data_IF_044586621117
#
_entry.id   IF_044586621117
#
_cell.length_a   1.000
_cell.length_b   1.000
_cell.length_c   1.000
_cell.angle_alpha   90.00
_cell.angle_beta   90.00
_cell.angle_gamma   90.00
#
_symmetry.space_group_name_H-M   'P 1'
#
loop_
_entity.id
_entity.type
_entity.pdbx_description
1 polymer ?
#
# COMPACT_ATOMS: atom_id res chain seq x y z
N UNK A 1 -8.23 20.24 -18.16
CA UNK A 1 -7.92 20.49 -16.79
C UNK A 1 -6.34 20.69 -16.88
N UNK A 2 -5.93 21.08 -16.10
CA UNK A 2 -4.26 20.87 -15.26
C UNK A 2 -4.27 19.59 -14.94
N UNK A 3 -3.41 18.64 -15.14
CA UNK A 3 -2.95 17.46 -13.85
C UNK A 3 -1.92 17.82 -13.14
N UNK A 4 -2.48 17.43 -11.77
CA UNK A 4 -1.77 17.45 -10.26
C UNK A 4 -1.38 16.55 -9.65
N UNK A 5 -0.83 16.34 -8.56
CA UNK A 5 0.03 15.24 -8.19
C UNK A 5 0.33 14.45 -8.38
N UNK A 6 -0.11 13.22 -8.79
CA UNK A 6 0.62 11.88 -8.84
C UNK A 6 0.50 11.86 -10.77
N UNK A 7 -0.70 12.60 -10.98
CA UNK A 7 -1.00 11.88 -12.53
C UNK A 7 -0.11 13.10 -13.30
N UNK A 8 0.15 14.33 -12.35
CA UNK A 8 1.39 15.61 -12.97
C UNK A 8 2.30 15.14 -13.28
N UNK A 9 3.20 14.02 -12.40
CA UNK A 9 4.82 13.82 -12.26
C UNK A 9 4.67 12.37 -13.56
N UNK A 10 3.86 11.21 -13.64
CA UNK A 10 3.73 10.01 -14.34
C UNK A 10 3.61 11.05 -15.84
N UNK A 11 2.54 12.19 -16.15
CA UNK A 11 3.08 13.06 -17.37
C UNK A 11 3.90 13.42 -17.76
N UNK A 12 5.16 14.28 -17.10
CA UNK A 12 6.14 14.27 -16.84
C UNK A 12 7.12 13.69 -17.42
N UNK A 13 6.59 12.40 -16.36
CA UNK A 13 8.13 11.23 -17.10
C UNK A 13 7.93 10.74 -18.38
N UNK A 14 6.76 10.52 -18.81
CA UNK A 14 6.04 10.35 -19.94
C UNK A 14 6.43 10.83 -21.30
N UNK A 15 6.64 12.32 -20.93
CA UNK A 15 7.03 13.42 -22.25
C UNK A 15 8.23 13.28 -22.09
N UNK A 16 8.95 13.18 -21.12
CA UNK A 16 10.31 12.93 -21.26
C UNK A 16 10.85 11.96 -22.05
N UNK A 17 10.23 10.64 -22.13
CA UNK A 17 10.43 9.75 -22.31
C UNK A 17 10.30 9.65 -24.02
N UNK A 18 9.36 10.41 -24.25
CA UNK A 18 8.81 10.67 -25.49
C UNK A 18 10.39 11.08 -26.13
N UNK A 19 10.37 12.38 -25.70
CA UNK A 19 11.55 13.83 -25.68
C UNK A 19 12.96 13.27 -26.44
N UNK A 20 13.45 11.48 -25.59
CA UNK A 20 14.27 10.79 -25.19
C UNK A 20 13.90 9.85 -26.71
N UNK A 21 12.84 9.58 -27.19
CA UNK A 21 12.04 9.09 -28.50
C UNK A 21 12.63 7.24 -27.87
N UNK A 22 12.58 7.06 -26.83
CA UNK A 22 12.24 5.74 -25.80
C UNK A 22 10.76 5.09 -26.01
N UNK A 23 10.85 4.41 -27.20
CA UNK A 23 9.69 3.41 -27.40
C UNK A 23 8.84 2.82 -26.35
N UNK A 24 7.39 3.38 -25.68
CA UNK A 24 6.50 3.32 -24.90
C UNK A 24 5.65 2.16 -24.99
N UNK A 25 5.09 0.78 -25.69
CA UNK A 25 4.25 0.00 -26.02
C UNK A 25 2.94 -0.36 -25.21
N UNK A 26 2.41 0.32 -25.26
CA UNK A 26 0.41 0.45 -24.75
C UNK A 26 0.12 -1.23 -25.05
N UNK A 27 -1.13 -1.80 -24.44
CA UNK A 27 -1.59 -3.14 -24.60
C UNK A 27 -0.66 -3.79 -25.13
N UNK A 28 0.98 -4.28 -23.85
CA UNK A 28 1.53 -5.18 -24.24
C UNK A 28 2.25 -6.01 -22.89
N UNK A 29 1.06 -6.93 -22.38
CA UNK A 29 1.27 -7.81 -21.26
C UNK A 29 2.62 -8.39 -21.27
N UNK A 30 3.51 -8.34 -20.29
CA UNK A 30 4.31 -9.69 -19.80
C UNK A 30 3.93 -10.62 -20.24
N UNK A 31 4.59 -11.74 -20.97
CA UNK A 31 3.78 -13.04 -20.27
C UNK A 31 4.65 -14.06 -19.56
N UNK A 32 6.23 -13.65 -19.86
CA UNK A 32 7.05 -14.54 -19.26
C UNK A 32 8.40 -13.76 -19.41
N UNK A 33 9.80 -14.01 -18.31
CA UNK A 33 10.95 -13.77 -18.45
C UNK A 33 11.01 -14.53 -19.97
N UNK A 34 12.71 -14.53 -20.26
CA UNK A 34 13.24 -16.10 -21.05
C UNK A 34 14.37 -15.85 -20.46
N UNK A 35 15.04 -17.23 -20.34
CA UNK A 35 16.34 -17.08 -19.39
C UNK A 35 16.83 -17.80 -20.17
N UNK A 36 18.04 -18.05 -20.36
CA UNK A 36 19.23 -18.36 -21.02
C UNK A 36 20.53 -18.92 -20.07
N UNK A 37 20.85 -20.28 -19.70
CA UNK A 37 21.97 -20.72 -18.73
C UNK A 37 22.00 -19.44 -17.28
N UNK A 38 20.39 -19.35 -16.84
CA UNK A 38 20.15 -19.00 -15.70
C UNK A 38 20.63 -17.93 -15.50
N UNK A 39 20.92 -16.47 -16.50
CA UNK A 39 20.39 -15.53 -16.76
C UNK A 39 19.09 -15.07 -17.94
N UNK A 40 18.49 -13.97 -17.49
CA UNK A 40 17.57 -13.43 -17.75
C UNK A 40 17.87 -12.59 -19.17
N UNK A 41 17.56 -12.92 -20.32
CA UNK A 41 18.52 -12.03 -21.50
C UNK A 41 16.84 -11.90 -22.40
N UNK A 42 15.70 -11.56 -21.96
CA UNK A 42 14.31 -11.17 -22.65
C UNK A 42 13.12 -11.54 -21.93
N UNK A 43 12.58 -11.25 -22.68
CA UNK A 43 10.70 -11.14 -22.18
C UNK A 43 9.77 -11.51 -23.27
N UNK A 44 8.61 -12.15 -23.37
CA UNK A 44 7.76 -12.89 -23.65
C UNK A 44 6.66 -11.71 -24.07
N UNK A 45 5.98 -11.46 -24.93
CA UNK A 45 5.25 -10.16 -24.50
C UNK A 45 3.75 -10.56 -25.47
N UNK A 46 2.66 -10.19 -25.64
CA UNK A 46 1.91 -9.90 -26.46
C UNK A 46 1.43 -8.45 -26.74
N UNK A 47 1.93 -8.01 -27.90
CA UNK A 47 1.91 -6.85 -28.71
C UNK A 47 0.58 -6.59 -29.25
N UNK A 48 -0.48 -6.25 -28.94
CA UNK A 48 -1.66 -6.19 -29.76
C UNK A 48 -2.11 -7.26 -30.07
N UNK A 49 -2.30 -8.74 -28.99
CA UNK A 49 -2.76 -9.60 -29.71
C UNK A 49 -1.80 -10.21 -30.13
N UNK A 50 -0.94 -9.92 -30.49
CA UNK A 50 0.52 -10.52 -31.19
C UNK A 50 1.40 -11.16 -30.58
N UNK A 51 2.19 -12.41 -30.18
CA UNK A 51 3.13 -12.49 -29.51
C UNK A 51 4.38 -12.07 -30.39
N UNK A 52 4.90 -11.55 -29.07
CA UNK A 52 6.64 -10.98 -29.85
C UNK A 52 7.41 -11.51 -28.16
N UNK A 53 8.96 -11.46 -29.32
CA UNK A 53 10.02 -11.85 -28.69
C UNK A 53 10.52 -10.97 -28.49
N UNK A 54 11.28 -10.16 -27.17
CA UNK A 54 11.90 -8.86 -26.98
C UNK A 54 13.24 -9.54 -26.34
N UNK A 55 14.44 -9.31 -26.65
CA UNK A 55 15.65 -9.69 -26.58
C UNK A 55 16.17 -8.50 -25.81
N UNK A 56 16.38 -8.77 -24.15
CA UNK A 56 17.21 -7.21 -23.71
C UNK A 56 18.65 -7.72 -23.43
N UNK A 57 19.62 -6.98 -23.85
CA UNK A 57 20.95 -6.97 -24.29
C UNK A 57 21.75 -6.87 -23.24
N UNK A 58 21.27 -5.96 -21.51
CA UNK A 58 21.70 -5.99 -20.72
C UNK A 58 21.47 -6.27 -19.22
N UNK A 59 19.71 -6.17 -19.55
CA UNK A 59 18.77 -7.24 -18.52
C UNK A 59 17.27 -6.41 -18.73
N UNK A 60 16.39 -6.81 -17.40
CA UNK A 60 15.07 -6.94 -17.50
C UNK A 60 14.74 -6.13 -16.07
N UNK A 61 14.24 -5.03 -16.40
CA UNK A 61 13.78 -4.22 -15.13
C UNK A 61 11.66 -4.43 -14.92
N UNK A 62 11.54 -5.05 -13.65
CA UNK A 62 10.35 -5.30 -13.30
C UNK A 62 9.98 -4.17 -12.48
N UNK A 63 8.85 -3.54 -12.99
CA UNK A 63 8.21 -2.39 -12.88
C UNK A 63 6.78 -1.84 -12.63
N UNK A 64 6.78 -3.65 -12.73
CA UNK A 64 4.56 -3.23 -13.10
C UNK A 64 3.72 -3.02 -11.90
N UNK A 65 4.21 -2.41 -11.16
CA UNK A 65 3.07 -2.32 -9.91
C UNK A 65 3.18 -3.78 -8.78
N UNK A 66 1.93 -3.94 -7.62
CA UNK A 66 1.85 -4.49 -6.57
C UNK A 66 1.23 -5.79 -7.50
N UNK A 67 0.30 -6.38 -6.05
CA UNK A 67 -0.53 -7.03 -6.80
C UNK A 67 -2.21 -6.96 -6.05
N UNK A 68 -2.42 -5.83 -5.86
CA UNK A 68 -3.29 -5.46 -4.84
C UNK A 68 -4.78 -5.41 -5.35
N UNK A 69 -5.07 -5.92 -6.81
CA UNK A 69 -6.23 -6.29 -7.86
C UNK A 69 -6.30 -7.64 -7.93
N UNK A 70 -5.52 -8.22 -7.43
CA UNK A 70 -4.92 -10.23 -7.69
C UNK A 70 -6.28 -10.25 -6.06
N UNK A 71 -7.12 -11.05 -6.10
CA UNK A 71 -7.90 -11.41 -4.93
C UNK A 71 -7.05 -12.49 -4.11
N UNK A 72 -6.77 -13.50 -5.24
CA UNK A 72 -6.15 -14.67 -4.80
C UNK A 72 -4.25 -14.45 -4.31
N UNK A 73 -4.18 -13.95 -4.98
CA UNK A 73 -2.41 -13.55 -4.34
C UNK A 73 -2.79 -12.91 -3.31
N UNK A 74 -3.62 -12.05 -2.72
CA UNK A 74 -4.18 -11.18 -1.32
C UNK A 74 -4.52 -12.48 -0.33
N UNK A 75 -5.58 -13.02 -0.81
CA UNK A 75 -6.29 -14.56 0.22
C UNK A 75 -4.90 -15.08 0.53
N UNK A 76 -4.22 -15.69 -0.64
CA UNK A 76 -2.47 -16.67 -0.19
C UNK A 76 -2.10 -16.13 0.64
N UNK A 77 -1.52 -14.54 0.59
CA UNK A 77 -0.39 -14.08 1.47
C UNK A 77 -0.93 -13.68 2.47
N UNK A 78 -1.71 -12.71 2.55
CA UNK A 78 -2.73 -11.56 3.42
C UNK A 78 -3.48 -12.52 4.42
N UNK A 79 -3.60 -12.64 5.76
CA UNK A 79 -4.38 -13.08 6.94
C UNK A 79 -5.95 -12.17 7.21
N UNK A 80 -6.95 -12.74 7.40
CA UNK A 80 -8.07 -12.17 7.39
C UNK A 80 -9.26 -11.54 6.00
N UNK A 81 -9.59 -10.52 6.25
CA UNK A 81 -11.01 -10.45 5.40
C UNK A 81 -10.05 -9.66 4.43
N UNK A 82 -10.21 -9.73 3.32
CA UNK A 82 -9.85 -9.01 1.94
C UNK A 82 -10.72 -8.89 0.20
N UNK A 83 -10.40 -7.79 0.07
CA UNK A 83 -11.31 -7.36 -1.01
C UNK A 83 -10.65 -6.34 -2.32
N UNK A 84 -10.72 -6.31 -3.34
CA UNK A 84 -10.27 -5.70 -4.54
C UNK A 84 -10.91 -4.75 -4.55
N UNK A 85 -11.99 -4.28 -3.77
CA UNK A 85 -12.90 -2.55 -3.86
C UNK A 85 -12.83 -2.07 -2.47
N UNK A 86 -11.24 -2.29 -1.77
CA UNK A 86 -11.17 -1.32 -0.92
C UNK A 86 -9.69 -1.02 -1.61
N UNK A 87 -9.22 -1.46 -1.97
CA UNK A 87 -7.66 -0.24 -2.92
C UNK A 87 -7.94 0.57 -3.67
N UNK A 88 -7.61 1.35 -4.05
CA UNK A 88 -7.21 2.96 -4.62
C UNK A 88 -5.92 2.66 -5.98
N UNK A 89 -5.38 1.50 -5.70
CA UNK A 89 -4.55 1.34 -6.94
C UNK A 89 -4.66 1.07 -8.47
N UNK A 90 -4.21 0.89 -9.31
CA UNK A 90 -4.19 0.86 -10.70
C UNK A 90 -4.77 -0.56 -10.72
N UNK A 91 -5.93 -1.10 -11.69
CA UNK A 91 -6.78 -2.07 -11.69
C UNK A 91 -5.60 -2.94 -12.79
N UNK A 92 -4.91 -2.78 -12.91
CA UNK A 92 -4.19 -3.52 -13.88
C UNK A 92 -2.42 -4.03 -12.87
N UNK A 93 -3.04 -3.37 -12.07
CA UNK A 93 -1.89 -4.14 -10.61
C UNK A 93 -1.67 -5.52 -9.95
N UNK A 94 -2.04 -6.55 -10.95
CA UNK A 94 -2.34 -8.17 -10.74
C UNK A 94 -1.10 -9.12 -10.39
N UNK A 95 0.08 -8.38 -9.71
CA UNK A 95 1.31 -9.58 -9.50
C UNK A 95 2.20 -10.30 -10.73
N UNK A 96 1.69 -9.89 -11.85
CA UNK A 96 2.38 -10.45 -13.29
C UNK A 96 3.57 -10.70 -12.99
N UNK A 97 4.37 -8.95 -12.46
CA UNK A 97 6.15 -9.16 -12.89
C UNK A 97 6.48 -9.71 -11.34
N UNK A 98 5.63 -9.75 -10.28
CA UNK A 98 6.23 -10.54 -9.41
C UNK A 98 5.93 -12.40 -9.70
N UNK A 99 4.99 -12.43 -10.30
CA UNK A 99 5.23 -13.64 -10.45
C UNK A 99 5.98 -14.04 -11.77
N UNK A 100 6.60 -13.88 -12.49
CA UNK A 100 7.33 -13.94 -13.44
C UNK A 100 8.72 -14.07 -12.85
N UNK A 101 8.68 -13.44 -12.13
CA UNK A 101 10.00 -13.03 -11.09
C UNK A 101 10.62 -14.14 -10.45
N UNK A 102 9.28 -14.27 -9.54
CA UNK A 102 9.53 -16.09 -8.86
C UNK A 102 9.55 -17.37 -9.84
N UNK A 103 9.04 -17.38 -10.60
CA UNK A 103 9.32 -18.20 -11.85
C UNK A 103 10.73 -18.35 -12.78
N UNK A 104 10.80 -17.20 -12.39
CA UNK A 104 12.85 -16.81 -12.91
C UNK A 104 13.74 -17.09 -11.68
N UNK A 105 13.46 -17.67 -10.53
CA UNK A 105 14.13 -18.15 -9.63
C UNK A 105 13.64 -17.22 -8.30
N UNK A 106 13.36 -15.88 -8.48
CA UNK A 106 13.21 -14.71 -7.35
C UNK A 106 12.99 -14.92 -6.02
N UNK A 107 13.45 -14.50 -5.16
CA UNK A 107 12.65 -14.76 -3.74
C UNK A 107 11.83 -13.52 -3.29
N UNK A 108 11.07 -13.63 -2.78
CA UNK A 108 9.77 -12.83 -2.23
C UNK A 108 9.63 -12.47 -0.72
N UNK A 109 9.28 -11.47 -0.03
CA UNK A 109 9.71 -10.97 0.89
C UNK A 109 8.45 -9.76 1.25
N UNK A 110 7.69 -9.57 2.77
CA UNK A 110 6.89 -8.92 2.73
C UNK A 110 5.37 -8.87 1.90
N UNK A 111 5.04 -10.08 1.76
CA UNK A 111 3.71 -10.93 0.65
C UNK A 111 2.27 -10.30 1.61
N UNK A 112 2.48 -10.17 2.93
CA UNK A 112 1.58 -9.85 3.70
C UNK A 112 1.16 -8.77 4.09
N UNK A 113 2.06 -7.56 3.46
CA UNK A 113 1.51 -6.29 3.71
C UNK A 113 1.65 -5.74 3.10
N UNK A 114 0.67 -4.38 2.83
CA UNK A 114 0.44 -3.16 2.13
C UNK A 114 0.39 -1.75 2.61
N UNK A 115 0.43 -0.80 2.14
CA UNK A 115 0.25 0.59 1.60
C UNK A 115 -0.86 0.58 2.38
N UNK A 116 -1.20 0.00 3.45
CA UNK A 116 -2.30 0.19 4.10
C UNK A 116 -3.34 1.63 4.36
N UNK A 117 -4.49 1.54 4.60
CA UNK A 117 -5.12 3.02 4.87
C UNK A 117 -6.39 2.66 4.70
N UNK A 118 -7.01 3.46 6.36
CA UNK A 118 -8.58 3.15 6.59
C UNK A 118 -9.14 3.86 5.16
N UNK A 119 -10.49 3.35 4.57
CA UNK A 119 -10.83 3.85 3.54
C UNK A 119 -12.58 3.84 3.37
N UNK A 120 -13.31 4.23 2.77
CA UNK A 120 -14.73 4.48 2.68
C UNK A 120 -15.00 3.64 1.32
N UNK A 121 -15.38 2.36 1.41
CA UNK A 121 -16.31 2.01 0.10
C UNK A 121 -17.17 2.90 -0.58
N UNK A 122 -17.06 3.21 -1.75
CA UNK A 122 -17.95 4.09 -2.99
C UNK A 122 -18.58 3.33 -4.00
N UNK A 123 -19.98 3.22 -3.63
CA UNK A 123 -20.84 2.34 -4.31
C UNK A 123 -20.70 3.13 -6.33
N UNK A 124 -20.16 3.77 -6.59
CA UNK A 124 -20.19 4.26 -7.85
C UNK A 124 -18.52 4.37 -8.40
N UNK A 125 -17.26 3.84 -7.55
CA UNK A 125 -15.95 4.11 -8.19
C UNK A 125 -15.02 3.62 -7.06
N UNK A 126 -13.96 3.53 -7.39
CA UNK A 126 -13.20 3.66 -6.48
C UNK A 126 -13.35 4.18 -5.02
N UNK A 127 -12.88 3.60 -3.96
CA UNK A 127 -12.61 4.04 -2.47
C UNK A 127 -12.48 4.68 -2.36
N UNK A 128 -12.68 6.05 -1.46
CA UNK A 128 -11.87 6.53 -0.88
C UNK A 128 -11.12 6.44 0.47
N UNK A 129 -9.61 6.90 -0.03
CA UNK A 129 -8.87 6.74 1.29
C UNK A 129 -8.54 8.03 1.96
N UNK A 130 -9.28 7.05 3.46
CA UNK A 130 -9.08 8.47 4.14
C UNK A 130 -7.65 9.02 4.98
N UNK A 131 -7.12 10.03 4.40
CA UNK A 131 -5.84 10.52 4.55
C UNK A 131 -5.51 11.46 5.99
N UNK A 132 -6.27 12.27 5.66
CA UNK A 132 -6.52 13.48 6.12
C UNK A 132 -7.96 13.49 7.46
N UNK A 133 -9.15 12.97 7.19
CA UNK A 133 -10.22 12.77 7.29
C UNK A 133 -10.11 12.24 8.81
N UNK A 134 -9.48 11.31 9.32
CA UNK A 134 -10.10 10.34 10.37
C UNK A 134 -8.51 11.32 11.39
N UNK A 135 -7.95 12.31 10.95
CA UNK A 135 -7.50 12.96 11.99
C UNK A 135 -7.89 13.73 12.18
N UNK A 136 -8.94 14.93 11.56
CA UNK A 136 -9.91 15.45 12.03
C UNK A 136 -10.26 15.78 13.20
N UNK A 137 -10.18 16.73 14.51
CA UNK A 137 -10.82 16.65 15.53
C UNK A 137 -12.03 16.52 15.49
N UNK A 138 -12.66 15.76 16.62
CA UNK A 138 -14.51 15.26 16.76
C UNK A 138 -14.75 14.15 15.59
N UNK A 139 -14.04 13.09 15.41
CA UNK A 139 -13.98 12.20 14.99
C UNK A 139 -13.42 10.81 15.78
N UNK A 140 -13.99 9.34 15.83
CA UNK A 140 -12.87 8.78 16.92
C UNK A 140 -13.31 6.82 15.97
N UNK A 141 -12.55 6.46 15.64
CA UNK A 141 -12.47 4.95 15.38
C UNK A 141 -13.05 4.12 16.51
N UNK A 142 -14.20 3.06 15.79
CA UNK A 142 -15.02 2.30 16.71
C UNK A 142 -14.89 0.41 16.24
N UNK A 143 -14.43 -0.31 17.05
CA UNK A 143 -15.15 -1.59 16.61
C UNK A 143 -16.35 -2.13 16.69
N UNK A 144 -17.00 -3.31 16.77
CA UNK A 144 -18.33 -3.84 16.60
C UNK A 144 -18.66 -3.82 18.42
N UNK A 145 -17.58 -3.84 19.03
CA UNK A 145 -17.59 -3.77 20.83
C UNK A 145 -18.00 -2.57 21.25
N UNK A 146 -18.14 -1.49 20.24
CA UNK A 146 -18.64 0.24 20.64
C UNK A 146 -17.61 0.59 21.15
N UNK A 147 -15.62 0.24 21.35
CA UNK A 147 -14.73 0.67 21.88
C UNK A 147 -14.27 1.18 21.02
N UNK A 148 -13.15 2.38 21.30
CA UNK A 148 -12.32 2.58 20.52
C UNK A 148 -10.99 2.30 20.41
N UNK A 149 -10.05 1.75 19.45
CA UNK A 149 -9.10 1.04 19.42
C UNK A 149 -7.55 1.43 19.05
N UNK A 150 -7.87 2.59 18.69
CA UNK A 150 -6.46 3.55 17.87
C UNK A 150 -6.35 4.85 18.14
N UNK A 151 -5.37 5.47 18.00
CA UNK A 151 -4.43 6.85 17.76
C UNK A 151 -5.40 7.15 16.28
N UNK A 152 -6.65 7.90 15.87
CA UNK A 152 -6.98 8.05 14.92
C UNK A 152 -6.51 8.97 14.03
N UNK A 153 -5.27 9.81 14.65
CA UNK A 153 -3.83 10.38 13.61
C UNK A 153 -2.84 10.10 13.78
N UNK A 154 -2.63 8.80 14.11
CA UNK A 154 -1.15 7.71 14.22
C UNK A 154 -1.17 7.57 12.49
N UNK A 155 -0.28 7.40 11.96
CA UNK A 155 0.18 6.53 10.16
C UNK A 155 -1.25 5.99 10.42
N UNK A 156 -1.21 5.83 8.99
CA UNK A 156 -2.60 5.29 8.43
C UNK A 156 -2.21 3.91 8.40
N UNK A 157 -1.21 3.17 8.04
CA UNK A 157 -0.39 1.90 7.99
C UNK A 157 -0.73 0.99 9.51
N UNK A 158 -0.59 1.95 10.38
CA UNK A 158 -0.28 1.40 11.76
C UNK A 158 -1.99 1.28 12.20
N UNK A 159 -2.91 2.08 11.56
CA UNK A 159 -4.18 1.80 12.13
C UNK A 159 -4.91 0.99 11.34
N UNK A 160 -4.54 0.63 10.28
CA UNK A 160 -4.47 -0.94 9.22
C UNK A 160 -4.03 -2.12 10.34
N UNK A 161 -3.06 -1.93 10.37
CA UNK A 161 -2.27 -3.06 11.34
C UNK A 161 -2.93 -2.99 12.45
N UNK A 162 -2.96 -2.39 13.11
CA UNK A 162 -4.32 -2.86 14.80
C UNK A 162 -5.49 -3.15 14.27
N UNK A 163 -6.06 -2.88 12.99
CA UNK A 163 -7.83 -3.44 12.80
C UNK A 163 -7.57 -4.98 12.13
N UNK A 164 -6.42 -5.35 11.68
CA UNK A 164 -6.25 -6.79 11.19
C UNK A 164 -5.39 -7.50 13.00
N UNK A 165 -4.58 -7.32 13.32
CA UNK A 165 -4.10 -7.34 14.50
C UNK A 165 -5.24 -8.01 15.96
N UNK A 166 -6.15 -6.59 15.81
CA UNK A 166 -7.27 -7.25 16.83
C UNK A 166 -8.54 -8.21 16.29
N UNK A 167 -8.91 -8.07 14.96
CA UNK A 167 -9.55 -9.02 14.55
C UNK A 167 -9.21 -10.19 14.66
N UNK A 168 -8.00 -10.47 14.52
CA UNK A 168 -7.20 -12.31 14.57
C UNK A 168 -6.98 -12.34 15.68
N UNK A 169 -7.52 -11.18 16.96
CA UNK A 169 -7.66 -11.54 18.46
C UNK A 169 -8.94 -12.06 19.21
N UNK A 170 -9.82 -12.30 17.94
CA UNK A 170 -11.30 -12.54 17.81
C UNK A 170 -12.55 -11.12 18.53
N UNK A 171 -11.93 -9.98 18.05
CA UNK A 171 -12.86 -8.72 18.26
C UNK A 171 -12.88 -8.47 16.65
N UNK A 172 -14.50 -8.19 16.10
CA UNK A 172 -14.52 -7.74 15.07
C UNK A 172 -14.13 -6.43 14.69
N UNK A 173 -13.40 -5.68 13.86
CA UNK A 173 -12.97 -4.63 13.42
C UNK A 173 -12.68 -4.14 12.28
N UNK A 174 -13.01 -4.79 11.44
CA UNK A 174 -13.44 -5.23 9.89
C UNK A 174 -14.56 -5.84 9.42
N UNK A 175 -15.50 -4.52 9.00
CA UNK A 175 -15.31 -3.08 8.94
C UNK A 175 -15.03 -2.38 10.51
N UNK A 176 -14.45 -1.10 10.44
CA UNK A 176 -14.47 -0.49 11.63
C UNK A 176 -15.49 0.52 11.78
N UNK A 177 -15.54 1.72 12.82
CA UNK A 177 -16.69 2.69 11.96
C UNK A 177 -15.84 3.62 12.76
N UNK A 178 -16.23 4.66 11.58
CA UNK A 178 -15.38 6.17 11.85
C UNK A 178 -17.02 7.22 12.57
N UNK A 179 -16.91 7.03 14.26
CA UNK A 179 -18.18 8.05 14.46
C UNK A 179 -17.62 9.68 14.20
N UNK A 180 -18.77 10.43 14.32
CA UNK A 180 -18.85 11.73 14.02
C UNK A 180 -19.84 12.56 14.25
N UNK A 181 -20.16 13.70 14.83
CA UNK A 181 -21.16 14.52 15.14
C UNK A 181 -21.44 15.48 13.95
N UNK A 182 -22.45 16.36 13.72
CA UNK A 182 -22.61 17.21 13.08
C UNK A 182 -22.04 18.74 13.22
N UNK A 183 -21.27 18.76 13.94
CA UNK A 183 -19.96 20.16 14.02
C UNK A 183 -18.84 19.82 13.51
N UNK A 184 -18.20 17.95 12.93
CA UNK A 184 -17.09 17.71 12.76
C UNK A 184 -17.89 18.06 10.77
N UNK A 185 -18.92 17.42 10.99
CA UNK A 185 -19.57 18.27 9.40
C UNK A 185 -19.44 19.72 8.85
N UNK A 186 -20.13 20.03 9.59
CA UNK A 186 -20.21 21.44 9.47
C UNK A 186 -18.56 22.69 9.38
N UNK A 187 -17.70 21.48 9.75
CA UNK A 187 -16.16 22.40 9.77
C UNK A 187 -15.19 21.75 8.81
N UNK A 188 -15.08 20.11 8.85
CA UNK A 188 -14.51 19.44 7.58
C UNK A 188 -14.63 19.23 6.10
N UNK A 189 -13.93 19.11 5.31
CA UNK A 189 -14.18 18.15 4.28
C UNK A 189 -13.80 16.79 4.92
N UNK A 190 -15.01 16.00 4.09
CA UNK A 190 -15.24 14.76 4.03
C UNK A 190 -15.57 14.04 3.07
N UNK A 191 -15.00 12.89 2.32
CA UNK A 191 -15.15 11.93 1.33
C UNK A 191 -15.47 13.37 -0.28
N UNK A 192 -14.47 14.11 -0.02
CA UNK A 192 -14.88 14.96 -1.12
C UNK A 192 -16.17 16.11 -0.83
N UNK A 193 -16.82 16.41 -0.34
CA UNK A 193 -17.89 17.09 0.49
C UNK A 193 -17.14 17.78 1.51
N UNK A 194 -17.79 19.69 0.59
CA UNK A 194 -17.62 20.80 1.24
C UNK A 194 -18.30 20.55 3.02
N UNK A 195 -18.06 21.12 3.79
CA UNK A 195 -18.50 21.52 5.20
C UNK A 195 -19.80 22.07 4.99
N UNK A 196 -20.80 21.69 5.65
CA UNK A 196 -22.19 22.30 5.72
C UNK A 196 -22.99 21.29 4.89
N UNK A 197 -22.32 20.54 3.42
CA UNK A 197 -22.85 19.99 2.68
C UNK A 197 -24.12 18.60 3.50
N UNK A 198 -25.09 18.10 2.52
CA UNK A 198 -25.91 17.10 3.02
C UNK A 198 -24.60 15.64 3.01
N UNK A 199 -24.89 14.86 3.39
CA UNK A 199 -24.27 13.36 3.27
C UNK A 199 -25.34 13.05 1.86
N UNK A 200 -23.98 12.62 0.61
CA UNK A 200 -24.49 12.24 -0.66
C UNK A 200 -25.56 11.33 -0.23
N UNK A 201 -26.62 10.79 -1.21
CA UNK A 201 -27.42 9.79 -0.98
C UNK A 201 -26.91 8.24 -1.16
N UNK A 202 -25.92 8.23 -2.18
CA UNK A 202 -25.53 7.23 -2.76
C UNK A 202 -24.89 6.06 -1.13
N UNK A 203 -24.19 7.26 -0.48
CA UNK A 203 -23.65 6.54 0.62
C UNK A 203 -24.68 6.28 1.85
N UNK A 204 -25.77 6.95 2.12
CA UNK A 204 -26.64 6.33 3.00
C UNK A 204 -27.35 5.47 2.29
N UNK A 205 -27.87 5.04 1.15
CA UNK A 205 -28.78 3.81 0.78
C UNK A 205 -28.01 2.84 0.41
N UNK A 206 -26.47 2.86 0.06
CA UNK A 206 -25.73 1.79 0.25
C UNK A 206 -25.35 1.66 1.71
N UNK A 207 -25.90 2.08 2.78
CA UNK A 207 -25.98 1.87 4.54
C UNK A 207 -24.25 1.94 4.78
N UNK A 208 -23.28 2.39 4.06
CA UNK A 208 -21.71 2.74 4.08
C UNK A 208 -21.92 3.50 5.13
N UNK A 209 -23.01 5.05 4.91
CA UNK A 209 -22.91 5.93 5.87
C UNK A 209 -24.10 6.21 6.55
N UNK A 210 -24.36 5.98 7.95
CA UNK A 210 -25.36 5.60 8.99
C UNK A 210 -25.49 7.01 9.68
N UNK A 211 -27.16 7.25 9.59
CA UNK A 211 -27.27 8.51 10.39
C UNK A 211 -28.19 8.54 11.46
N UNK A 212 -28.22 9.25 13.07
CA UNK A 212 -29.39 9.38 13.32
C UNK A 212 -29.28 10.47 14.44
N UNK A 213 -30.38 10.88 15.22
CA UNK A 213 -30.29 11.98 16.03
C UNK A 213 -30.16 11.37 17.28
N UNK A 214 -30.00 10.68 17.64
CA UNK A 214 -29.10 10.57 18.92
C UNK A 214 -27.68 8.86 18.56
N UNK A 215 -26.86 9.28 19.64
CA UNK A 215 -25.72 7.95 19.85
C UNK A 215 -26.24 6.71 19.87
N UNK A 216 -27.52 6.88 20.61
CA UNK A 216 -27.91 5.11 21.14
C UNK A 216 -28.90 4.71 19.76
N UNK A 217 -29.39 5.92 19.32
CA UNK A 217 -30.05 5.28 17.97
C UNK A 217 -28.98 4.97 16.54
N UNK A 218 -28.05 5.91 16.34
CA UNK A 218 -26.79 5.61 16.08
C UNK A 218 -26.05 4.15 16.19
N UNK A 219 -25.82 3.72 17.59
CA UNK A 219 -25.30 2.34 17.93
C UNK A 219 -26.72 0.99 17.44
N UNK A 220 -27.78 1.49 17.89
CA UNK A 220 -28.64 0.65 17.68
C UNK A 220 -28.95 0.19 16.08
N UNK A 221 -28.87 1.29 15.10
CA UNK A 221 -29.19 1.11 13.82
C UNK A 221 -27.51 0.08 12.77
N UNK A 222 -26.09 0.80 13.83
CA UNK A 222 -24.89 -0.01 13.69
C UNK A 222 -24.57 -1.57 14.20
N UNK A 223 -25.54 -1.81 15.20
CA UNK A 223 -25.68 -3.24 15.57
C UNK A 223 -24.46 -3.63 16.40
N UNK A 224 -24.10 -2.02 17.56
CA UNK A 224 -23.08 -2.24 18.63
C UNK A 224 -23.46 -1.89 19.63
N UNK A 225 -23.01 -2.00 20.70
CA UNK A 225 -23.67 -1.72 22.40
C UNK A 225 -23.63 -0.37 22.48
N UNK A 226 -24.98 -0.16 22.16
CA UNK A 226 -25.42 1.56 23.16
C UNK A 226 -24.70 2.17 23.71
N UNK A 227 -24.92 1.06 25.12
CA UNK A 227 -24.41 1.86 26.53
C UNK A 227 -22.51 1.83 26.27
N UNK A 228 -22.19 0.77 25.87
CA UNK A 228 -20.57 0.86 25.58
C UNK A 228 -20.72 1.80 24.79
N UNK A 229 -21.03 2.26 23.42
CA UNK A 229 -20.75 3.60 22.43
C UNK A 229 -21.00 4.69 23.03
N UNK A 230 -21.79 4.84 23.80
CA UNK A 230 -22.26 6.25 24.94
C UNK A 230 -20.99 6.23 26.28
N UNK A 231 -20.39 5.66 26.72
CA UNK A 231 -19.42 5.42 27.59
C UNK A 231 -18.18 5.45 26.83
N UNK A 232 -18.11 5.41 25.41
CA UNK A 232 -16.40 5.10 24.82
C UNK A 232 -16.65 6.63 24.23
N UNK A 233 -17.38 7.34 23.93
CA UNK A 233 -17.32 8.80 23.57
C UNK A 233 -17.67 10.14 24.66
N UNK A 234 -18.22 9.75 25.66
CA UNK A 234 -18.17 10.37 26.95
C UNK A 234 -17.13 10.87 27.35
N UNK A 235 -15.91 9.31 27.32
CA UNK A 235 -14.48 9.30 28.00
C UNK A 235 -13.74 10.38 26.98
N UNK A 236 -13.55 9.74 26.15
CA UNK A 236 -13.38 10.80 24.29
C UNK A 236 -13.93 12.35 24.65
N UNK A 237 -14.77 12.56 24.99
CA UNK A 237 -15.14 13.93 25.49
C UNK A 237 -14.28 14.70 26.32
N UNK A 238 -13.95 13.95 27.90
CA UNK A 238 -13.80 13.97 28.76
C UNK A 238 -11.71 14.56 28.26
N UNK A 239 -11.35 13.66 27.33
CA UNK A 239 -9.70 14.15 26.55
C UNK A 239 -10.18 15.15 25.78
N UNK A 240 -10.84 15.06 25.18
CA UNK A 240 -10.91 16.67 24.23
C UNK A 240 -11.13 17.74 25.39
N UNK A 241 -11.84 17.84 26.31
CA UNK A 241 -12.20 18.94 27.24
C UNK A 241 -10.57 19.14 27.44
N UNK A 242 -9.87 18.29 28.65
CA UNK A 242 -8.78 17.91 29.27
C UNK A 242 -7.35 18.80 28.20
N UNK A 243 -7.55 18.41 27.01
CA UNK A 243 -6.59 18.26 26.17
C UNK A 243 -5.69 16.84 26.25
N UNK A 244 -5.69 15.88 26.45
CA UNK A 244 -4.73 14.85 26.25
C UNK A 244 -6.06 13.49 26.96
N UNK A 245 -5.12 12.88 25.44
CA UNK A 245 -5.53 11.44 25.15
C UNK A 245 -4.94 10.48 25.84
N UNK A 246 -5.37 9.92 27.43
CA UNK A 246 -4.74 9.09 27.92
C UNK A 246 -5.09 7.24 27.41
N UNK A 247 -5.74 7.16 26.39
CA UNK A 247 -6.18 6.03 26.41
C UNK A 247 -4.63 5.55 24.88
N UNK A 248 -4.61 6.52 23.89
CA UNK A 248 -3.97 6.44 22.81
C UNK A 248 -3.14 7.27 22.48
N UNK A 249 -2.85 8.60 23.20
CA UNK A 249 -1.53 10.05 23.22
C UNK A 249 -1.79 10.60 21.52
N UNK A 250 -3.45 10.74 20.84
CA UNK A 250 -3.62 11.51 20.31
C UNK A 250 -3.50 13.22 20.12
N UNK A 251 -2.80 13.11 19.45
CA UNK A 251 -2.17 14.36 19.65
C UNK A 251 -0.59 14.91 20.03
N UNK A 252 -0.05 13.56 20.69
CA UNK A 252 1.26 14.27 21.26
C UNK A 252 2.21 14.17 20.19
N UNK A 253 2.15 13.58 19.48
CA UNK A 253 3.34 13.52 18.13
C UNK A 253 3.07 14.61 17.11
N UNK A 254 4.03 15.25 16.49
CA UNK A 254 4.03 16.26 15.36
C UNK A 254 3.34 15.55 14.38
N UNK A 255 3.19 14.35 14.19
CA UNK A 255 2.36 13.46 13.08
C UNK A 255 1.12 13.84 13.46
N UNK A 256 0.69 13.21 14.56
CA UNK A 256 -0.77 13.48 14.81
C UNK A 256 -1.12 14.87 15.00
N UNK A 257 -0.53 16.07 14.95
CA UNK A 257 -0.72 17.32 14.63
C UNK A 257 -1.12 17.88 13.50
N UNK A 258 0.04 16.97 12.38
CA UNK A 258 0.16 17.63 11.10
C UNK A 258 -1.20 18.08 10.37
N UNK A 259 -2.52 17.06 10.73
CA UNK A 259 -3.66 16.68 10.31
C UNK A 259 -4.38 17.61 11.41
N UNK A 260 -4.13 17.96 12.22
CA UNK A 260 -5.06 18.71 13.18
C UNK A 260 -5.48 19.83 12.82
N UNK A 261 -6.46 20.41 13.20
CA UNK A 261 -6.99 21.86 13.56
C UNK A 261 -6.41 22.90 13.91
N UNK A 262 -5.28 23.52 13.71
CA UNK A 262 -4.96 24.47 14.98
C UNK A 262 -5.55 25.51 15.53
N UNK A 263 -7.00 25.58 15.71
CA UNK A 263 -7.78 26.51 15.54
C UNK A 263 -8.73 25.92 16.75
N UNK A 264 -8.74 24.69 17.03
CA UNK A 264 -9.18 23.61 18.13
C UNK A 264 -8.16 23.66 19.52
N UNK A 265 -8.52 24.11 20.55
CA UNK A 265 -8.15 24.53 21.52
C UNK A 265 -8.75 23.41 22.83
N UNK A 266 -7.88 23.01 23.86
CA UNK A 266 -6.51 22.81 24.22
C UNK A 266 -5.60 22.07 22.92
N UNK A 267 -6.29 21.07 22.60
CA UNK A 267 -5.36 20.08 21.44
C UNK A 267 -6.33 19.87 20.22
N UNK A 268 -5.12 20.30 19.08
CA UNK A 268 -5.63 20.55 17.71
C UNK A 268 -5.88 19.04 17.44
N UNK A 269 -6.14 18.05 18.05
CA UNK A 269 -6.20 16.96 17.44
C UNK A 269 -7.61 16.50 18.35
N UNK A 270 -8.12 17.04 19.12
CA UNK A 270 -9.20 16.45 20.03
C UNK A 270 -10.47 17.51 19.96
N UNK A 271 -11.83 17.09 19.77
CA UNK A 271 -12.66 17.59 19.87
C UNK A 271 -13.86 16.97 20.49
N UNK A 272 -14.77 17.67 21.49
CA UNK A 272 -15.63 17.19 21.59
C UNK A 272 -17.01 16.45 20.53
N UNK A 273 -17.60 15.12 21.10
CA UNK A 273 -18.40 14.76 19.85
C UNK A 273 -20.43 14.95 20.68
N UNK A 274 -20.23 16.01 20.70
CA UNK A 274 -22.05 16.09 21.36
C UNK A 274 -23.25 16.74 20.69
N UNK A 275 -23.10 17.41 19.37
CA UNK A 275 -24.27 17.84 18.37
C UNK A 275 -24.69 16.67 17.59
N UNK A 276 -25.75 16.23 17.73
CA UNK A 276 -26.55 15.41 16.95
C UNK A 276 -26.92 16.41 15.70
N UNK A 277 -27.28 15.77 14.27
CA UNK A 277 -27.39 14.24 14.18
C UNK A 277 -25.70 13.71 14.23
N UNK A 278 -25.45 12.56 14.47
CA UNK A 278 -25.05 11.94 15.09
C UNK A 278 -24.37 10.74 13.43
N UNK A 279 -23.20 10.15 13.24
CA UNK A 279 -22.64 9.65 11.77
C UNK A 279 -21.56 8.22 11.99
N UNK A 280 -22.05 7.27 11.67
CA UNK A 280 -21.05 5.98 11.65
C UNK A 280 -20.80 5.98 10.18
N UNK A 281 -19.76 5.64 9.60
CA UNK A 281 -19.32 5.55 8.52
C UNK A 281 -18.43 4.33 8.79
N UNK A 282 -18.48 3.14 7.63
CA UNK A 282 -17.66 2.18 7.61
C UNK A 282 -16.47 2.63 7.40
N UNK A 283 -15.69 2.19 7.76
CA UNK A 283 -14.14 1.73 7.40
C UNK A 283 -13.50 0.38 7.52
N UNK A 284 -13.19 0.42 5.87
CA UNK A 284 -12.22 -0.64 5.56
C UNK A 284 -10.65 -0.74 5.64
N UNK A 285 -9.74 -1.85 5.63
CA UNK A 285 -8.44 -1.78 5.29
C UNK A 285 -8.26 -1.79 4.10
N UNK A 286 -8.82 -0.51 3.15
CA UNK A 286 -8.10 -0.12 2.05
C UNK A 286 -6.35 -0.07 1.80
N UNK A 287 -5.83 0.14 0.70
CA UNK A 287 -4.36 0.39 -0.02
C UNK A 287 -4.26 1.25 -0.37
N UNK A 288 -2.81 1.68 -0.89
CA UNK A 288 -2.86 2.31 -2.03
C UNK A 288 -1.43 1.73 -3.37
N UNK A 289 -1.53 0.35 -2.88
CA UNK A 289 -0.68 -0.95 -3.37
C UNK A 289 -0.30 -1.81 -2.46
N UNK A 290 0.36 -3.57 -3.05
CA UNK A 290 0.94 -3.68 -2.07
C UNK A 290 2.33 -3.45 -1.86
N UNK A 291 3.06 -4.14 -0.41
CA UNK A 291 4.51 -3.85 -0.42
C UNK A 291 5.51 -4.77 -0.54
N UNK A 292 4.72 -6.12 -0.72
CA UNK A 292 5.61 -7.24 -1.09
C UNK A 292 5.98 -7.64 -2.22
N UNK A 293 6.67 -8.30 -2.71
CA UNK A 293 7.62 -8.48 -3.89
C UNK A 293 8.80 -9.02 -4.16
N UNK A 294 9.28 -9.14 -5.18
CA UNK A 294 10.65 -9.49 -5.04
C UNK A 294 11.75 -8.51 -4.51
N UNK A 295 12.73 -9.69 -3.54
CA UNK A 295 13.91 -9.29 -2.68
C UNK A 295 14.61 -8.81 -3.62
N UNK A 296 15.73 -7.60 -3.37
CA UNK A 296 16.27 -7.10 -3.89
C UNK A 296 17.40 -6.58 -3.34
N UNK A 297 18.81 -6.44 -4.15
CA UNK A 297 19.73 -6.01 -3.36
C UNK A 297 20.25 -4.66 -3.55
N UNK A 298 21.12 -3.52 -3.24
CA UNK A 298 21.40 -2.21 -3.48
C UNK A 298 21.21 -1.74 -4.63
N UNK A 299 21.54 -2.23 -5.67
CA UNK A 299 21.75 -2.23 -6.57
C UNK A 299 20.42 -2.61 -7.84
N UNK A 300 19.45 -2.69 -7.16
CA UNK A 300 17.97 -3.14 -7.02
C UNK A 300 17.52 -4.61 -8.33
N UNK A 301 19.24 -5.37 -8.39
CA UNK A 301 18.90 -6.99 -8.94
C UNK A 301 17.87 -7.79 -7.87
N UNK A 302 17.07 -8.17 -8.73
CA UNK A 302 16.88 -9.41 -8.15
C UNK A 302 17.53 -10.60 -7.70
N UNK A 303 17.01 -11.15 -6.31
CA UNK A 303 17.78 -12.01 -5.14
C UNK A 303 17.46 -13.30 -5.34
N UNK A 304 17.59 -14.36 -5.43
CA UNK A 304 17.25 -16.00 -5.29
C UNK A 304 17.07 -16.07 -3.56
N UNK A 305 16.48 -17.61 -3.30
CA UNK A 305 16.76 -17.56 -2.29
C UNK A 305 17.82 -17.89 -0.81
N UNK A 306 18.91 -17.95 -2.17
CA UNK A 306 20.42 -18.06 -1.58
C UNK A 306 21.40 -16.52 -1.26
N UNK A 307 19.97 -15.65 -1.29
CA UNK A 307 20.53 -14.14 -1.43
C UNK A 307 21.84 -13.74 -2.75
N UNK A 308 21.63 -14.90 -3.60
CA UNK A 308 22.65 -14.61 -5.21
C UNK A 308 22.20 -13.85 -6.11
N UNK A 309 22.55 -12.96 -6.46
CA UNK A 309 21.98 -11.89 -7.72
C UNK A 309 21.13 -12.77 -8.86
N UNK A 310 20.10 -12.65 -9.44
CA UNK A 310 19.47 -13.31 -10.90
C UNK A 310 20.25 -12.64 -12.06
N UNK A 311 21.35 -12.76 -12.50
CA UNK A 311 21.71 -12.46 -13.91
C UNK A 311 20.92 -11.76 -14.65
N UNK A 312 20.74 -10.56 -15.04
CA UNK A 312 20.18 -9.58 -16.22
C UNK A 312 18.50 -9.48 -15.43
N UNK A 313 17.89 -9.77 -14.13
CA UNK A 313 17.01 -9.64 -13.67
C UNK A 313 17.15 -8.48 -12.73
N UNK A 314 16.30 -7.45 -12.47
CA UNK A 314 15.98 -6.69 -11.72
C UNK A 314 14.69 -5.73 -11.22
N UNK A 315 14.11 -5.40 -10.24
CA UNK A 315 13.00 -4.67 -10.10
C UNK A 315 13.14 -3.63 -9.29
N UNK A 316 11.78 -3.10 -9.21
CA UNK A 316 11.92 -1.54 -8.53
C UNK A 316 10.33 -1.22 -8.30
N UNK A 317 9.94 -0.60 -7.51
CA UNK A 317 8.40 -0.06 -6.90
C UNK A 317 8.52 -1.13 -6.28
N UNK A 318 6.46 -1.13 -5.77
CA UNK A 318 5.51 -2.37 -5.43
C UNK A 318 5.90 -3.68 -6.20
N UNK A 319 6.89 -3.94 -7.66
CA UNK A 319 7.74 -5.27 -8.15
C UNK A 319 8.61 -5.97 -6.85
N UNK A 320 9.13 -4.79 -6.25
CA UNK A 320 10.17 -5.33 -5.40
C UNK A 320 9.61 -5.35 -3.78
N UNK A 321 10.03 -5.77 -2.66
CA UNK A 321 9.86 -5.91 -1.19
C UNK A 321 10.08 -4.57 -1.20
N UNK A 322 9.29 -3.81 -0.05
CA UNK A 322 9.20 -2.79 0.06
C UNK A 322 10.88 -2.23 1.10
N UNK A 323 11.60 -1.41 0.67
CA UNK A 323 12.78 -1.12 1.56
C UNK A 323 12.64 -0.01 3.01
N UNK A 324 11.18 0.11 3.19
CA UNK A 324 10.70 0.58 4.18
C UNK A 324 9.78 -0.52 5.31
N UNK A 325 10.23 -2.03 4.68
CA UNK A 325 9.97 -2.72 5.88
C UNK A 325 8.29 -2.66 6.12
N UNK A 326 7.66 -3.43 7.36
CA UNK A 326 6.36 -2.77 7.78
C UNK A 326 5.72 -1.64 8.21
N UNK A 327 6.91 -0.70 7.95
CA UNK A 327 6.85 0.73 8.66
C UNK A 327 6.39 1.77 7.41
N UNK A 328 6.08 2.89 8.49
CA UNK A 328 5.69 3.91 7.16
C UNK A 328 6.60 5.32 7.72
N UNK A 329 7.08 5.68 6.64
CA UNK A 329 8.36 6.47 6.95
C UNK A 329 7.55 7.95 6.83
N UNK A 330 6.54 8.30 5.87
CA UNK A 330 5.74 9.25 5.75
C UNK A 330 5.64 9.48 4.38
N UNK A 331 5.06 10.30 3.89
CA UNK A 331 4.42 10.95 2.44
C UNK A 331 5.62 11.08 1.44
N UNK A 332 5.54 9.80 0.57
CA UNK A 332 6.81 9.37 -0.61
C UNK A 332 7.20 8.23 -0.07
N UNK A 333 7.38 7.44 0.59
CA UNK A 333 7.70 5.92 0.84
C UNK A 333 7.48 4.89 0.34
N UNK A 334 6.63 5.39 -0.90
CA UNK A 334 6.07 4.45 -1.81
C UNK A 334 7.15 4.58 -2.92
N UNK A 335 6.25 6.15 -3.48
CA UNK A 335 7.57 6.43 -4.78
C UNK A 335 8.92 6.91 -4.77
N UNK A 336 8.94 7.27 -3.27
CA UNK A 336 10.38 7.49 -3.65
C UNK A 336 11.47 6.73 -3.40
N UNK A 337 11.50 5.23 -2.88
CA UNK A 337 12.03 3.95 -3.58
C UNK A 337 11.89 3.53 -5.15
N UNK A 338 10.80 3.76 -5.78
CA UNK A 338 9.97 3.17 -6.38
C UNK A 338 11.38 3.94 -7.40
N UNK A 339 11.26 5.27 -7.52
CA UNK A 339 12.07 6.07 -8.64
C UNK A 339 13.52 5.82 -8.50
N UNK A 340 13.93 5.87 -7.30
CA UNK A 340 15.35 5.56 -6.72
C UNK A 340 16.03 4.45 -7.32
N UNK A 341 15.10 3.81 -6.88
CA UNK A 341 16.10 2.13 -7.70
C UNK A 341 15.77 1.60 -8.73
N UNK A 342 14.73 2.53 -9.46
CA UNK A 342 14.79 2.58 -10.64
C UNK A 342 15.83 3.70 -11.33
N UNK A 343 16.29 4.85 -11.09
CA UNK A 343 17.51 5.14 -11.32
C UNK A 343 18.58 4.08 -10.94
N UNK A 344 18.80 3.74 -9.73
CA UNK A 344 19.94 2.60 -9.73
C UNK A 344 20.11 1.89 -10.31
N UNK A 345 18.97 0.71 -10.53
CA UNK A 345 18.87 -0.31 -11.72
C UNK A 345 19.38 0.22 -13.16
N UNK A 346 18.92 1.36 -13.56
CA UNK A 346 18.97 2.03 -15.05
C UNK A 346 20.76 2.37 -15.28
N UNK A 347 21.15 3.19 -13.92
CA UNK A 347 22.57 3.50 -14.32
C UNK A 347 23.54 2.14 -14.05
N UNK A 348 22.93 1.19 -13.04
CA UNK A 348 24.26 -0.37 -13.06
C UNK A 348 23.60 -0.91 -14.67
N UNK A 349 22.78 -1.20 -15.07
CA UNK A 349 22.11 -1.55 -15.89
C UNK A 349 23.33 -1.16 -17.44
N UNK A 350 23.55 0.26 -17.07
CA UNK A 350 24.31 0.90 -18.21
C UNK A 350 25.73 0.53 -18.00
N UNK A 351 26.15 0.17 -17.05
CA UNK A 351 27.46 0.11 -17.20
C UNK A 351 28.00 -2.08 -16.98
N UNK A 352 26.30 -2.70 -17.09
CA UNK A 352 26.92 -4.06 -16.92
C UNK A 352 27.58 -4.60 -18.12
N UNK A 353 27.96 -5.54 -18.56
CA UNK A 353 28.67 -6.46 -19.57
C UNK A 353 27.41 -7.44 -19.97
N UNK A 354 27.38 -7.63 -21.28
CA UNK A 354 26.49 -8.97 -21.19
C UNK A 354 25.73 -9.90 -20.17
N UNK A 355 24.88 -10.41 -20.31
CA UNK A 355 24.76 -11.55 -18.86
C UNK A 355 24.93 -12.70 -19.17
N UNK A 356 25.64 -13.23 -20.83
CA UNK A 356 25.87 -14.40 -20.90
C UNK A 356 27.64 -14.58 -20.37
N UNK A 357 28.45 -13.45 -20.55
CA UNK A 357 29.77 -13.47 -20.61
C UNK A 357 30.02 -13.62 -19.02
N UNK A 358 29.32 -13.26 -17.95
CA UNK A 358 29.31 -13.70 -16.47
C UNK A 358 28.90 -15.10 -16.27
N UNK A 359 27.97 -15.37 -16.51
CA UNK A 359 27.56 -16.79 -16.51
C UNK A 359 28.71 -18.04 -17.09
N UNK A 360 29.37 -17.33 -18.16
CA UNK A 360 30.75 -18.47 -18.88
C UNK A 360 31.60 -18.34 -17.88
N UNK A 361 32.26 -17.47 -17.15
CA UNK A 361 33.49 -17.26 -16.07
C UNK A 361 33.25 -17.99 -14.72
N UNK A 362 32.04 -17.80 -14.61
CA UNK A 362 32.12 -18.93 -13.33
C UNK A 362 31.77 -20.18 -13.30
N UNK A 363 31.13 -20.73 -14.59
CA UNK A 363 31.77 -21.51 -14.88
C UNK A 363 33.07 -22.85 -15.11
N UNK A 364 33.91 -21.70 -15.68
CA UNK A 364 35.30 -22.29 -16.11
C UNK A 364 35.87 -22.29 -15.20
N UNK A 365 35.70 -20.73 -13.93
CA UNK A 365 36.52 -20.88 -12.84
C UNK A 365 35.91 -22.19 -11.84
N UNK A 366 35.19 -22.50 -11.80
CA UNK A 366 34.47 -23.75 -10.81
C UNK A 366 35.26 -24.81 -11.66
N UNK A 367 35.29 -25.31 -13.12
CA UNK A 367 35.60 -26.36 -13.51
C UNK A 367 37.05 -26.66 -13.02
N UNK A 368 37.93 -25.13 -13.49
CA UNK A 368 39.49 -25.17 -12.79
C UNK A 368 39.95 -25.40 -11.88
N UNK A 369 38.66 -25.22 -11.20
CA UNK A 369 39.41 -25.79 -9.41
C UNK A 369 38.71 -27.00 -9.04
N UNK A 370 38.03 -27.24 -9.83
CA UNK A 370 37.59 -29.32 -9.50
C UNK A 370 38.67 -29.51 -9.89
N UNK A 371 39.41 -29.52 -11.40
CA UNK A 371 40.82 -30.50 -11.66
C UNK A 371 41.91 -29.73 -10.78
N UNK A 372 42.27 -28.81 -10.30
CA UNK A 372 43.00 -28.56 -9.35
C UNK A 372 42.89 -29.62 -8.14
N UNK A 373 41.71 -29.39 -7.46
CA UNK A 373 41.51 -30.29 -6.48
C UNK A 373 41.18 -32.05 -7.02
N UNK A 374 41.25 -32.62 -8.03
CA UNK A 374 41.32 -34.07 -8.41
C UNK A 374 42.97 -34.25 -8.77
N UNK A 375 43.81 -33.14 -9.21
CA UNK A 375 45.18 -33.63 -9.16
C UNK A 375 46.05 -33.65 -7.90
N UNK A 376 45.34 -33.06 -6.94
CA UNK A 376 46.15 -33.03 -5.79
C UNK A 376 46.10 -34.45 -4.84
N UNK A 377 44.59 -35.59 -4.79
CA UNK A 377 44.86 -36.74 -4.17
C UNK A 377 44.92 -37.86 -4.58
N UNK A 378 46.00 -37.57 -5.98
CA UNK A 378 46.44 -38.73 -6.32
C UNK A 378 48.14 -39.09 -6.18
N UNK A 379 48.26 -38.45 -5.31
CA UNK A 379 50.32 -38.71 -4.65
C UNK A 379 50.43 -38.66 -3.43
N UNK A 380 49.46 -39.84 -2.64
CA UNK A 380 50.19 -40.33 -1.27
C UNK A 380 50.12 -41.79 -1.61
#
# INVERSE_FOLDING_TARGET
LPLSLGKALAARLWLSLRDAGVPVWLNTPLTELVTEAGAVVGVRAEHQGVPVLIKARRGVVLAAGGFEHNLEMRKQYISGPQSTDWTVGATENVGEGIVAGQKAGGAVDLMDDAWWGPSVRNPEGPPFFCLAERAQPGGIMVNHAGRRFVNESAPYVNVVHTMYEQQAAGVDHIPAYFIMDQTFRDRYLFLGNFPKRPIPRKYLDAGIITQADTLEQLANKIGVPAATLAATVQRFNGFARSGRDEDYGRGDSAYDRYYGDPTVQPNPCLAPLERGPFYAVEMVPGDLGTKGGLCTDEYARVLDEQNAPIAGLYAAGNNSASVMGNDYAGAGATIGPAMVFGYIAANHLADAREPQAAAAASASKRASNGRRAAARTGQE
#
